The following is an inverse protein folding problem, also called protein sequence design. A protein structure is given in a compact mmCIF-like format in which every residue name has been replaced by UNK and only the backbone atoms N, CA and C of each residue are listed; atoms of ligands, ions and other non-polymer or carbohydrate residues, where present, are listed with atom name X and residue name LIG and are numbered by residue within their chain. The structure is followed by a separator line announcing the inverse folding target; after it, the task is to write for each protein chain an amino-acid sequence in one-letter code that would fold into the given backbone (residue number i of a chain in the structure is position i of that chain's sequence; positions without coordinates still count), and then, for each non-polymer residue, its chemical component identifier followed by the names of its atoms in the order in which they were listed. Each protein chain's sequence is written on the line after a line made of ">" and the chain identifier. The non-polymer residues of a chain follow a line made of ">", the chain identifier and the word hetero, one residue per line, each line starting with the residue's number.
data_IF_385885077950
#
_entry.id   IF_385885077950
#
_cell.length_a   1.000
_cell.length_b   1.000
_cell.length_c   1.000
_cell.angle_alpha   90.00
_cell.angle_beta   90.00
_cell.angle_gamma   90.00
#
_symmetry.space_group_name_H-M   'P 1'
#
loop_
_entity.id
_entity.type
_entity.pdbx_description
1 polymer ?
#
# COMPACT_ATOMS: atom_id res chain seq x y z
N UNK A 1 -24.79 -13.50 12.33
CA UNK A 1 -25.21 -12.48 11.59
C UNK A 1 -23.65 -11.85 10.62
N UNK A 2 -24.39 -11.91 9.07
CA UNK A 2 -23.95 -11.46 7.83
C UNK A 2 -23.58 -10.47 7.96
N UNK A 3 -22.81 -9.88 7.99
CA UNK A 3 -22.27 -8.55 7.42
C UNK A 3 -22.51 -8.00 6.47
N UNK A 4 -23.42 -6.90 5.52
CA UNK A 4 -23.43 -6.72 4.39
C UNK A 4 -22.55 -5.10 4.10
N UNK A 5 -21.46 -5.24 3.30
CA UNK A 5 -20.42 -3.99 3.37
C UNK A 5 -21.49 -3.57 1.64
N UNK A 6 -21.79 -2.31 2.26
CA UNK A 6 -21.97 -1.40 1.09
C UNK A 6 -20.71 -0.35 0.13
N UNK A 7 -20.24 -0.45 -0.48
CA UNK A 7 -19.12 -0.05 -1.25
C UNK A 7 -19.82 1.12 -2.12
N UNK A 8 -19.01 2.24 -1.29
CA UNK A 8 -19.23 3.83 -1.35
C UNK A 8 -18.65 4.16 -2.59
N UNK A 9 -18.88 4.84 -3.35
CA UNK A 9 -18.24 5.59 -4.84
C UNK A 9 -16.94 5.96 -4.32
N UNK A 10 -16.82 7.11 -3.39
CA UNK A 10 -15.77 7.51 -3.42
C UNK A 10 -14.78 6.51 -2.42
N UNK A 11 -15.07 5.59 -1.98
CA UNK A 11 -14.22 4.64 -1.56
C UNK A 11 -13.59 3.90 -2.66
N UNK A 12 -14.09 3.77 -3.63
CA UNK A 12 -13.63 2.99 -5.32
C UNK A 12 -12.48 4.21 -5.40
N UNK A 13 -13.06 5.56 -5.87
CA UNK A 13 -12.45 6.87 -5.97
C UNK A 13 -10.63 6.68 -5.72
N UNK A 14 -10.83 6.64 -4.03
CA UNK A 14 -9.65 6.71 -3.15
C UNK A 14 -8.54 5.68 -3.59
N UNK A 15 -9.37 3.84 -3.86
CA UNK A 15 -8.05 3.15 -3.94
C UNK A 15 -7.91 2.94 -5.99
N UNK A 16 -8.73 3.23 -6.94
CA UNK A 16 -8.15 3.58 -8.25
C UNK A 16 -7.11 4.57 -8.23
N UNK A 17 -6.85 5.23 -6.85
CA UNK A 17 -6.30 6.88 -7.61
C UNK A 17 -4.58 6.17 -7.15
N UNK A 18 -4.59 5.51 -5.75
CA UNK A 18 -3.68 5.09 -5.59
C UNK A 18 -3.11 3.91 -6.62
N UNK A 19 -4.12 2.95 -7.32
CA UNK A 19 -3.52 2.04 -8.05
C UNK A 19 -3.01 2.57 -9.64
N UNK A 20 -3.91 3.37 -9.83
CA UNK A 20 -3.70 4.13 -11.18
C UNK A 20 -2.16 5.12 -10.94
N UNK A 21 -1.30 5.15 -9.91
CA UNK A 21 0.03 5.69 -9.85
C UNK A 21 0.85 5.05 -10.35
N UNK A 22 0.41 3.37 -10.48
CA UNK A 22 1.58 2.32 -11.12
C UNK A 22 0.68 1.85 -12.17
N UNK A 23 0.17 2.79 -12.84
CA UNK A 23 -0.27 2.32 -14.61
C UNK A 23 1.00 2.14 -15.35
N UNK A 24 0.72 0.61 -16.38
CA UNK A 24 1.61 0.47 -16.92
C UNK A 24 2.66 -0.77 -16.18
N UNK A 25 2.63 -0.89 -15.06
CA UNK A 25 3.31 -2.13 -14.56
C UNK A 25 2.85 -3.04 -15.09
N UNK A 26 3.70 -4.04 -15.42
CA UNK A 26 3.27 -5.20 -16.24
C UNK A 26 2.82 -6.41 -14.65
N UNK A 27 1.88 -7.58 -14.97
CA UNK A 27 1.53 -8.31 -14.02
C UNK A 27 2.62 -9.43 -14.47
N UNK A 28 3.50 -9.66 -12.79
CA UNK A 28 3.95 -10.61 -12.90
C UNK A 28 3.95 -11.37 -11.89
N UNK A 29 4.08 -12.67 -12.27
CA UNK A 29 3.90 -14.26 -11.48
C UNK A 29 4.77 -13.84 -10.33
N UNK A 30 4.19 -14.60 -8.94
CA UNK A 30 4.93 -14.63 -8.28
C UNK A 30 6.63 -15.15 -7.98
N UNK A 31 7.52 -14.04 -7.97
CA UNK A 31 8.65 -14.51 -8.33
C UNK A 31 9.02 -15.54 -6.70
N UNK A 32 9.75 -16.64 -7.52
CA UNK A 32 10.13 -17.54 -6.22
C UNK A 32 11.70 -17.65 -6.64
N UNK A 33 11.94 -17.47 -4.99
CA UNK A 33 13.51 -17.08 -5.20
C UNK A 33 13.94 -18.46 -3.97
N UNK A 34 15.32 -19.42 -3.94
CA UNK A 34 15.79 -20.19 -3.22
C UNK A 34 16.53 -19.10 -1.93
N UNK A 35 15.81 -19.18 -0.88
CA UNK A 35 16.49 -18.73 0.43
C UNK A 35 18.00 -19.75 0.68
N UNK A 36 18.72 -19.07 1.08
CA UNK A 36 20.22 -19.77 1.61
C UNK A 36 19.71 -19.65 2.90
N UNK A 37 19.72 -20.60 3.58
CA UNK A 37 19.57 -21.29 5.32
C UNK A 37 21.16 -20.96 5.80
N UNK A 38 21.98 -20.55 4.87
CA UNK A 38 23.34 -20.03 5.93
C UNK A 38 23.74 -21.23 6.72
N UNK A 39 24.65 -20.60 8.01
CA UNK A 39 25.86 -21.51 8.61
C UNK A 39 24.85 -22.89 9.22
N UNK A 40 23.61 -22.73 9.36
CA UNK A 40 23.16 -23.05 10.38
C UNK A 40 22.72 -24.60 9.48
N UNK A 41 23.44 -26.05 9.08
CA UNK A 41 22.52 -27.17 9.14
C UNK A 41 21.87 -27.76 9.37
N UNK A 42 20.33 -27.14 10.07
CA UNK A 42 19.26 -27.86 10.08
C UNK A 42 18.35 -26.92 9.74
N UNK A 43 17.92 -26.85 8.27
CA UNK A 43 16.52 -26.54 8.23
C UNK A 43 16.08 -27.22 6.45
N UNK A 44 15.20 -27.76 6.30
CA UNK A 44 15.22 -28.20 5.11
C UNK A 44 15.56 -27.70 3.82
N UNK A 45 16.20 -28.57 3.43
CA UNK A 45 17.52 -27.66 1.94
C UNK A 45 16.03 -27.57 0.63
N UNK A 46 15.15 -27.08 0.43
CA UNK A 46 13.82 -26.75 -0.07
C UNK A 46 12.97 -25.34 0.50
N UNK A 47 13.21 -23.90 1.21
CA UNK A 47 12.76 -23.57 1.40
C UNK A 47 12.56 -22.37 0.21
N UNK A 48 11.77 -22.54 -0.68
CA UNK A 48 10.93 -21.75 -1.80
C UNK A 48 10.72 -20.27 -0.70
N UNK A 49 11.71 -18.98 -1.00
CA UNK A 49 11.03 -17.55 -0.37
C UNK A 49 10.25 -16.99 -1.89
N UNK A 50 9.29 -16.30 -1.69
CA UNK A 50 8.34 -15.48 -2.08
C UNK A 50 8.38 -13.89 -2.18
N UNK A 51 8.80 -12.87 -3.21
CA UNK A 51 9.17 -11.62 -2.92
C UNK A 51 7.87 -11.39 -4.08
N UNK A 52 7.74 -9.94 -3.77
CA UNK A 52 6.70 -9.49 -4.95
C UNK A 52 7.99 -8.83 -6.38
N UNK A 53 7.52 -9.31 -7.24
CA UNK A 53 7.68 -8.19 -8.76
C UNK A 53 8.39 -6.25 -8.00
N UNK A 54 9.89 -6.25 -8.84
CA UNK A 54 10.12 -5.03 -8.21
C UNK A 54 9.25 -4.30 -9.41
N UNK A 55 9.76 -2.66 -8.98
CA UNK A 55 9.49 -1.67 -9.57
C UNK A 55 9.50 -1.66 -11.46
N UNK A 56 9.30 -1.59 -12.24
CA UNK A 56 9.65 -1.65 -13.31
C UNK A 56 9.27 -0.50 -14.08
N UNK A 57 8.62 0.56 -13.65
CA UNK A 57 8.29 1.71 -14.52
C UNK A 57 9.48 2.60 -13.92
N UNK A 58 9.69 3.93 -14.62
CA UNK A 58 10.92 4.55 -13.83
C UNK A 58 10.32 5.62 -13.32
N UNK A 59 11.08 6.40 -12.88
CA UNK A 59 10.71 7.41 -11.51
C UNK A 59 9.79 8.75 -12.86
N UNK A 60 10.10 9.50 -13.72
CA UNK A 60 9.61 9.98 -14.65
C UNK A 60 7.85 9.58 -15.17
N UNK A 61 8.02 8.02 -15.25
CA UNK A 61 6.64 7.40 -15.66
C UNK A 61 5.76 7.62 -14.41
N UNK A 62 6.22 7.54 -13.21
CA UNK A 62 5.63 6.87 -11.74
C UNK A 62 4.90 8.63 -11.38
N UNK A 63 6.15 9.44 -11.83
CA UNK A 63 5.82 11.06 -11.27
C UNK A 63 4.83 11.34 -12.75
N UNK A 64 4.60 11.02 -13.46
CA UNK A 64 3.41 11.16 -14.84
C UNK A 64 2.48 10.98 -13.94
N UNK A 65 2.21 9.72 -13.94
CA UNK A 65 0.83 9.12 -13.39
C UNK A 65 0.66 9.56 -12.35
N UNK A 66 1.14 9.59 -11.39
CA UNK A 66 0.80 10.42 -10.15
C UNK A 66 0.03 12.28 -10.23
N UNK A 67 1.16 12.63 -11.26
CA UNK A 67 0.02 14.07 -11.60
C UNK A 67 -1.00 13.96 -12.53
N UNK A 68 -1.15 12.62 -12.95
CA UNK A 68 -2.41 12.45 -13.61
C UNK A 68 -3.62 12.39 -12.40
N UNK A 69 -3.40 11.60 -11.47
CA UNK A 69 -4.24 11.58 -10.43
C UNK A 69 -4.33 12.69 -10.02
N UNK A 70 -3.44 13.75 -9.74
CA UNK A 70 -3.82 14.90 -9.37
C UNK A 70 -4.35 15.83 -9.36
N UNK A 71 -3.97 15.66 -10.84
CA UNK A 71 -4.83 16.08 -11.95
C UNK A 71 -6.73 16.37 -11.97
N UNK A 72 -6.77 14.64 -11.83
CA UNK A 72 -7.95 14.40 -11.92
C UNK A 72 -8.60 14.80 -10.18
N UNK A 73 -8.30 14.65 -9.42
CA UNK A 73 -8.82 14.86 -8.54
C UNK A 73 -8.71 16.53 -7.99
N UNK A 74 -8.11 17.66 -8.50
CA UNK A 74 -7.69 19.24 -8.42
C UNK A 74 -6.73 19.42 -7.20
N UNK A 75 -5.69 18.28 -6.73
CA UNK A 75 -4.79 18.86 -6.13
C UNK A 75 -3.60 19.31 -7.29
N UNK A 76 -2.59 19.87 -5.52
CA UNK A 76 -1.76 20.95 -6.43
C UNK A 76 -0.05 19.50 -7.26
N UNK A 77 -0.38 20.23 -8.18
CA UNK A 77 1.05 18.58 -8.81
C UNK A 77 1.80 18.59 -8.37
N UNK A 78 2.82 17.77 -8.37
CA UNK A 78 4.02 17.66 -7.42
C UNK A 78 4.77 17.92 -8.89
N UNK A 79 6.47 18.40 -8.59
CA UNK A 79 7.33 18.55 -9.57
C UNK A 79 8.40 17.33 -9.23
N UNK A 80 8.12 16.49 -8.25
CA UNK A 80 9.27 15.50 -7.94
C UNK A 80 8.74 15.05 -7.23
N UNK A 81 9.45 13.73 -6.75
CA UNK A 81 9.03 12.56 -5.72
C UNK A 81 9.98 12.44 -4.92
N UNK A 82 10.78 13.67 -4.70
CA UNK A 82 11.97 13.78 -2.99
C UNK A 82 11.79 15.27 -2.77
N UNK A 83 10.13 15.86 -3.02
CA UNK A 83 10.01 16.94 -2.75
C UNK A 83 8.65 16.27 -1.37
N UNK A 84 9.00 16.91 -0.35
CA UNK A 84 8.27 16.75 0.91
C UNK A 84 7.94 17.83 1.56
N UNK A 85 6.47 17.86 2.67
CA UNK A 85 5.66 19.42 2.46
C UNK A 85 5.21 18.85 4.08
N UNK A 86 5.20 19.68 4.90
CA UNK A 86 4.02 19.98 5.99
C UNK A 86 3.27 21.42 6.47
N UNK A 87 2.08 21.14 7.01
CA UNK A 87 1.47 22.10 7.25
C UNK A 87 2.53 22.68 8.68
N UNK A 88 2.22 24.04 8.46
CA UNK A 88 3.01 24.81 9.69
C UNK A 88 2.02 24.96 10.70
N UNK A 89 1.88 25.59 11.90
CA UNK A 89 0.77 25.90 12.63
C UNK A 89 -0.19 26.80 12.62
N UNK A 90 0.25 27.73 11.13
CA UNK A 90 -0.27 28.67 10.75
C UNK A 90 -1.27 28.18 9.28
N UNK A 91 -1.46 26.66 9.14
CA UNK A 91 -1.72 26.31 8.45
C UNK A 91 -1.07 26.49 6.95
N UNK A 92 -0.39 26.62 6.62
CA UNK A 92 0.81 26.83 5.35
C UNK A 92 1.56 25.78 5.15
N UNK A 93 1.45 25.39 3.65
CA UNK A 93 2.12 24.32 3.59
C UNK A 93 3.63 24.67 3.00
N UNK A 94 4.25 24.29 4.19
CA UNK A 94 5.98 24.51 3.83
C UNK A 94 7.24 23.41 3.46
N UNK A 95 8.14 22.99 3.12
CA UNK A 95 8.79 22.07 2.93
C UNK A 95 9.62 21.51 4.51
N UNK A 96 9.06 20.01 4.76
CA UNK A 96 9.81 19.27 5.23
C UNK A 96 11.59 20.08 5.62
N UNK A 97 11.83 19.20 6.92
CA UNK A 97 12.99 19.91 7.54
C UNK A 97 14.07 18.71 6.87
N UNK A 98 15.39 19.14 6.47
CA UNK A 98 16.52 17.91 5.47
C UNK A 98 16.34 16.90 6.73
N UNK A 99 16.75 16.33 7.96
CA UNK A 99 16.60 15.27 8.42
C UNK A 99 15.59 14.37 7.91
N UNK A 100 14.22 14.70 7.75
CA UNK A 100 13.03 13.89 7.57
C UNK A 100 13.36 14.00 5.68
N UNK A 101 13.36 14.20 5.68
CA UNK A 101 13.54 14.26 3.88
C UNK A 101 14.63 13.16 3.83
N UNK A 102 15.80 13.10 4.66
CA UNK A 102 16.83 11.95 4.31
C UNK A 102 16.33 10.87 4.44
N UNK A 103 15.39 10.67 6.06
CA UNK A 103 14.60 9.52 6.35
C UNK A 103 14.19 9.05 5.43
N UNK A 104 13.12 9.94 4.70
CA UNK A 104 11.76 9.61 3.93
C UNK A 104 12.45 8.57 2.62
N UNK A 105 13.38 9.36 2.08
CA UNK A 105 14.30 8.70 0.57
C UNK A 105 14.90 7.78 1.25
N UNK A 106 15.61 7.55 2.50
CA UNK A 106 16.05 5.74 2.99
C UNK A 106 15.32 4.93 3.24
N UNK A 107 13.77 5.23 3.43
CA UNK A 107 12.89 4.34 3.85
C UNK A 107 11.87 3.59 2.75
N UNK A 108 11.93 4.59 1.03
CA UNK A 108 11.28 4.33 0.09
C UNK A 108 11.46 5.12 -0.97
N UNK A 109 11.80 4.77 -2.38
CA UNK A 109 11.83 5.45 -3.71
C UNK A 109 10.47 6.30 -3.72
N UNK A 110 9.25 5.69 -3.05
CA UNK A 110 8.09 6.62 -3.53
C UNK A 110 7.20 6.71 -2.51
N UNK A 111 6.78 7.44 -2.40
CA UNK A 111 5.62 7.86 -1.03
C UNK A 111 4.30 8.27 -1.38
N UNK A 112 3.36 8.02 -1.59
CA UNK A 112 1.83 8.50 -1.59
C UNK A 112 1.04 8.41 -0.43
N UNK A 113 0.56 9.55 -0.28
CA UNK A 113 -0.31 10.12 0.83
C UNK A 113 -1.55 9.71 0.26
N UNK A 114 -2.80 9.59 0.73
CA UNK A 114 -3.62 9.55 0.73
C UNK A 114 -4.56 9.70 1.70
N UNK A 115 -5.21 11.27 2.23
CA UNK A 115 -6.18 11.43 3.24
C UNK A 115 -7.44 11.95 2.49
N UNK A 116 -7.71 11.16 4.22
CA UNK A 116 -9.57 11.11 3.90
C UNK A 116 -10.20 10.97 5.56
N UNK A 117 -11.00 12.08 5.73
CA UNK A 117 -11.46 12.15 6.76
C UNK A 117 -12.16 10.64 8.01
N UNK A 118 -12.01 11.51 9.36
CA UNK A 118 -12.41 9.89 9.89
C UNK A 118 -13.80 9.30 9.34
N UNK A 119 -14.27 8.28 10.15
CA UNK A 119 -15.65 7.67 9.51
C UNK A 119 -15.65 7.17 8.03
N UNK A 120 -14.64 7.60 7.11
CA UNK A 120 -15.17 7.11 5.52
C UNK A 120 -14.69 6.04 5.29
N UNK A 121 -14.05 5.23 6.36
CA UNK A 121 -13.57 3.85 6.11
C UNK A 121 -11.97 3.14 5.54
N UNK A 122 -11.78 4.13 5.52
CA UNK A 122 -9.95 4.46 5.56
C UNK A 122 -9.16 2.60 5.58
N UNK A 123 -9.77 1.98 6.90
CA UNK A 123 -9.04 0.87 6.79
C UNK A 123 -9.68 -0.53 5.66
N UNK A 124 -10.85 0.12 4.74
CA UNK A 124 -11.37 -0.82 4.20
C UNK A 124 -11.25 -0.65 2.54
N UNK A 125 -10.41 0.80 2.49
CA UNK A 125 -9.98 1.26 1.16
C UNK A 125 -8.71 0.98 1.30
N UNK A 126 -7.46 0.99 2.29
CA UNK A 126 -6.50 0.29 2.00
C UNK A 126 -6.47 -1.42 1.95
N UNK A 127 -7.12 -1.93 2.33
CA UNK A 127 -7.60 -3.35 1.97
C UNK A 127 -7.47 -3.46 0.85
N UNK A 128 -8.52 -2.84 0.06
CA UNK A 128 -9.38 -2.97 -0.94
C UNK A 128 -8.26 -3.17 -1.99
N UNK A 129 -7.49 -1.72 -2.06
CA UNK A 129 -6.29 -1.48 -2.62
C UNK A 129 -5.12 -2.29 -2.98
N UNK A 130 -5.26 -2.88 -1.43
CA UNK A 130 -3.81 -4.52 -1.43
C UNK A 130 -4.87 -5.31 -2.47
N UNK A 131 -5.99 -5.75 -2.37
CA UNK A 131 -6.81 -6.46 -3.24
C UNK A 131 -6.38 -6.55 -4.91
N UNK A 132 -6.46 -4.89 -5.37
CA UNK A 132 -6.59 -4.31 -6.17
C UNK A 132 -5.03 -4.37 -7.24
N UNK A 133 -4.26 -3.82 -6.23
CA UNK A 133 -2.79 -4.16 -6.37
C UNK A 133 -2.39 -5.68 -6.69
N UNK A 134 -2.76 -6.61 -5.96
CA UNK A 134 -2.31 -7.65 -6.40
C UNK A 134 -3.58 -8.66 -7.79
N UNK A 135 -4.11 -7.77 -8.30
CA UNK A 135 -5.32 -8.42 -9.16
C UNK A 135 -4.71 -7.56 -10.22
N UNK A 136 -3.77 -6.37 -10.46
CA UNK A 136 -3.36 -5.17 -11.61
C UNK A 136 -1.90 -5.85 -11.96
N UNK A 137 -1.05 -5.79 -10.79
CA UNK A 137 0.15 -6.47 -10.69
C UNK A 137 0.92 -7.37 -10.14
N UNK A 138 -0.28 -7.89 -9.43
CA UNK A 138 1.07 -9.27 -9.07
C UNK A 138 0.99 -9.07 -7.52
N UNK A 139 1.02 -8.09 -7.18
CA UNK A 139 1.98 -7.76 -5.93
C UNK A 139 0.93 -8.86 -4.54
N UNK A 140 2.05 -9.34 -4.08
CA UNK A 140 0.67 -10.25 -3.10
C UNK A 140 1.68 -10.31 -1.20
N UNK A 141 2.63 -9.40 -1.09
CA UNK A 141 3.00 -9.30 0.16
C UNK A 141 2.99 -7.62 0.45
N UNK A 142 2.23 -7.80 2.05
CA UNK A 142 2.47 -6.28 2.25
C UNK A 142 2.79 -6.18 3.66
N UNK A 143 3.12 -5.03 4.41
CA UNK A 143 3.14 -4.53 5.70
C UNK A 143 2.49 -3.56 5.84
N UNK A 144 1.90 -3.73 7.05
CA UNK A 144 0.80 -2.65 7.38
C UNK A 144 1.45 -2.21 8.72
N UNK A 145 2.08 -0.83 8.78
CA UNK A 145 2.57 -0.36 10.23
C UNK A 145 1.63 0.21 10.86
N UNK A 146 1.38 0.55 12.05
CA UNK A 146 0.04 1.02 12.78
C UNK A 146 0.90 1.74 14.11
N UNK A 147 0.51 2.52 14.37
CA UNK A 147 1.17 3.62 15.91
C UNK A 147 0.85 3.07 17.16
N UNK A 148 -0.30 2.11 17.48
CA UNK A 148 -0.72 1.79 18.61
C UNK A 148 -1.03 0.06 18.63
N UNK A 149 -0.99 -0.96 19.50
CA UNK A 149 -1.74 -1.78 19.46
C UNK A 149 -3.14 -1.83 20.05
N UNK A 150 -3.95 -1.04 20.06
CA UNK A 150 -5.45 -0.89 19.72
C UNK A 150 -6.08 -0.66 18.46
N UNK A 151 -5.01 -0.02 17.81
CA UNK A 151 -5.45 0.24 16.26
C UNK A 151 -4.92 -1.14 15.24
N UNK A 152 -3.51 -1.88 16.06
CA UNK A 152 -3.46 -3.36 15.66
C UNK A 152 -4.60 -3.95 15.67
N UNK A 153 -5.29 -4.69 16.62
CA UNK A 153 -5.90 -5.02 16.82
C UNK A 153 -7.52 -4.92 16.10
N UNK A 154 -7.68 -3.60 16.51
CA UNK A 154 -9.13 -3.28 15.34
C UNK A 154 -8.69 -3.73 13.95
N UNK A 155 -7.45 -3.26 13.27
CA UNK A 155 -7.12 -3.43 11.56
C UNK A 155 -7.06 -5.10 11.35
N UNK A 156 -6.59 -5.64 12.66
CA UNK A 156 -6.59 -7.67 12.69
C UNK A 156 -8.15 -7.65 12.36
N UNK A 157 -9.48 -7.21 13.25
CA UNK A 157 -10.22 -7.79 13.21
C UNK A 157 -11.24 -7.19 12.00
N UNK A 158 -10.81 -6.10 11.30
CA UNK A 158 -11.21 -5.53 10.14
C UNK A 158 -10.81 -6.56 8.79
N UNK A 159 -9.58 -7.66 8.91
CA UNK A 159 -8.90 -8.51 7.90
C UNK A 159 -10.11 -9.77 7.57
N UNK A 160 -10.48 -10.32 9.66
CA UNK A 160 -11.34 -11.23 9.66
C UNK A 160 -12.98 -10.66 9.19
N UNK A 161 -13.03 -9.62 9.18
CA UNK A 161 -14.60 -9.33 9.39
C UNK A 161 -14.76 -9.30 7.97
N UNK A 162 -14.06 -8.70 6.71
CA UNK A 162 -14.51 -8.86 5.90
C UNK A 162 -13.19 -9.89 4.56
N UNK A 163 -13.14 -10.79 5.66
CA UNK A 163 -12.61 -12.02 4.56
C UNK A 163 -13.16 -12.39 3.31
N UNK A 164 -14.56 -12.52 4.28
CA UNK A 164 -15.86 -13.45 2.96
C UNK A 164 -16.06 -12.51 1.85
N UNK A 165 -16.01 -11.20 2.42
CA UNK A 165 -16.76 -10.39 1.10
C UNK A 165 -15.81 -10.18 0.26
N UNK A 166 -14.26 -10.09 0.40
CA UNK A 166 -13.40 -9.85 -0.62
C UNK A 166 -12.93 -10.86 -1.47
N UNK A 167 -13.26 -12.31 -0.67
CA UNK A 167 -13.35 -13.97 -1.19
C UNK A 167 -14.31 -13.80 -2.55
N UNK A 168 -15.47 -13.26 -1.91
CA UNK A 168 -16.35 -12.91 -2.72
C UNK A 168 -16.19 -12.43 -4.42
N UNK A 169 -15.76 -11.17 -3.99
CA UNK A 169 -15.51 -10.22 -5.07
C UNK A 169 -14.21 -10.36 -5.57
N UNK A 170 -13.13 -10.56 -5.31
CA UNK A 170 -11.90 -11.09 -5.75
C UNK A 170 -11.82 -12.85 -5.77
N UNK A 171 -12.21 -13.50 -5.54
CA UNK A 171 -11.85 -14.93 -5.48
C UNK A 171 -11.02 -15.85 -4.79
N UNK A 172 -10.67 -14.88 -3.82
CA UNK A 172 -9.08 -15.07 -3.23
C UNK A 172 -9.19 -14.16 -1.78
N UNK A 173 -8.55 -15.77 -0.55
CA UNK A 173 -8.47 -15.03 0.59
C UNK A 173 -7.31 -14.39 0.96
N UNK A 174 -7.17 -13.27 1.91
CA UNK A 174 -5.98 -12.68 2.20
C UNK A 174 -5.51 -13.28 3.17
N UNK A 175 -4.06 -13.87 3.52
CA UNK A 175 -3.75 -13.86 4.60
C UNK A 175 -2.68 -13.21 5.47
N UNK A 176 -3.06 -13.04 6.64
CA UNK A 176 -2.46 -11.93 7.26
C UNK A 176 -2.42 -12.94 9.27
N UNK A 177 -1.16 -11.97 9.54
CA UNK A 177 -0.87 -12.31 10.74
C UNK A 177 -0.01 -11.21 11.19
N UNK A 178 0.25 -10.84 12.54
CA UNK A 178 0.30 -9.98 13.69
C UNK A 178 1.58 -10.15 13.80
N UNK A 179 2.75 -9.07 13.38
CA UNK A 179 4.25 -9.39 13.74
C UNK A 179 4.38 -9.21 15.19
N UNK A 180 4.54 -9.95 16.10
CA UNK A 180 5.35 -10.05 17.37
C UNK A 180 6.77 -10.65 17.39
N UNK A 181 7.49 -9.82 17.57
CA UNK A 181 8.32 -10.01 17.80
C UNK A 181 8.77 -9.75 19.40
#
# INVERSE_FOLDING_TARGET
>A
MKLKFKVQPYQTNAVESVVDCFEGQPMAAPLTYRIDPGSTAQTSAFEEGFKNADLMLSEPQILENIQKVQRRQNLPVSQSLTEFTTFNARGERVPVNAAYKKQALAASRIHLDVEMETGTGKTYCYIKTIFELNKRYGWSKFIIVVPSIAIREGVYKSFKVTADHFTEHYGKKSRFFIYNS
#
